data_IF_342859687787
#
_entry.id   IF_342859687787
#
_cell.length_a   1.000
_cell.length_b   1.000
_cell.length_c   1.000
_cell.angle_alpha   90.00
_cell.angle_beta   90.00
_cell.angle_gamma   90.00
#
_symmetry.space_group_name_H-M   'P 1'
#
loop_
_entity.id
_entity.type
_entity.pdbx_description
1 polymer ?
#
# COMPACT_ATOMS: atom_id res chain seq x y z
N UNK A 1 -39.93 -26.95 28.54
CA UNK A 1 -38.22 -27.34 28.74
C UNK A 1 -38.30 -26.25 27.13
N UNK A 2 -37.70 -25.01 26.93
CA UNK A 2 -37.35 -23.93 26.55
C UNK A 2 -35.86 -24.68 25.55
N UNK A 3 -35.96 -24.57 23.96
CA UNK A 3 -34.63 -24.48 23.68
C UNK A 3 -34.15 -23.94 22.61
N UNK A 4 -34.41 -22.71 22.91
CA UNK A 4 -34.14 -21.35 22.04
C UNK A 4 -32.56 -21.54 20.99
N UNK A 5 -32.16 -22.26 20.56
CA UNK A 5 -31.22 -21.94 19.77
C UNK A 5 -30.56 -20.61 19.61
N UNK A 6 -29.79 -20.17 20.23
CA UNK A 6 -28.94 -19.39 20.44
C UNK A 6 -28.54 -19.19 18.75
N UNK A 7 -28.72 -18.69 17.87
CA UNK A 7 -28.05 -18.28 16.44
C UNK A 7 -26.84 -17.24 16.95
N UNK A 8 -25.36 -17.59 16.79
CA UNK A 8 -24.76 -17.47 17.24
C UNK A 8 -24.00 -16.18 16.17
N UNK A 9 -24.70 -15.22 17.56
CA UNK A 9 -23.92 -13.20 16.78
C UNK A 9 -23.08 -13.31 15.48
N UNK A 10 -23.65 -13.03 14.57
CA UNK A 10 -23.04 -12.62 12.75
C UNK A 10 -22.30 -11.87 13.27
N UNK A 11 -21.16 -11.82 13.84
CA UNK A 11 -19.82 -11.15 13.99
C UNK A 11 -19.82 -9.77 13.10
N UNK A 12 -20.03 -8.50 13.74
CA UNK A 12 -19.59 -7.71 12.67
C UNK A 12 -19.20 -7.68 11.40
N UNK A 13 -19.90 -7.32 10.78
CA UNK A 13 -19.03 -7.08 9.41
C UNK A 13 -17.67 -5.89 8.84
N UNK A 14 -16.95 -6.78 9.78
CA UNK A 14 -15.84 -5.77 9.60
C UNK A 14 -15.58 -5.70 8.17
N UNK A 15 -15.24 -3.95 7.71
CA UNK A 15 -14.84 -3.67 6.48
C UNK A 15 -13.85 -4.81 5.87
N UNK A 16 -14.51 -5.39 4.65
CA UNK A 16 -14.24 -6.55 4.24
C UNK A 16 -12.78 -5.94 3.35
N UNK A 17 -11.76 -6.09 3.70
CA UNK A 17 -10.08 -5.43 3.66
C UNK A 17 -10.37 -5.28 1.84
N UNK A 18 -10.42 -3.69 1.64
CA UNK A 18 -10.65 -3.49 0.07
C UNK A 18 -9.89 -4.07 -1.08
N UNK A 19 -8.05 -4.18 -0.18
CA UNK A 19 -7.40 -4.86 -1.28
C UNK A 19 -7.80 -6.37 -2.20
N UNK A 20 -8.64 -7.26 -0.86
CA UNK A 20 -8.76 -8.69 -1.17
C UNK A 20 -10.20 -8.41 -2.12
N UNK A 21 -10.91 -7.59 -1.30
CA UNK A 21 -12.61 -7.34 -2.32
C UNK A 21 -12.04 -6.82 -3.90
N UNK A 22 -11.21 -6.22 -3.92
CA UNK A 22 -10.87 -5.64 -5.18
C UNK A 22 -10.42 -6.81 -6.38
N UNK A 23 -8.83 -7.42 -5.79
CA UNK A 23 -8.59 -8.66 -6.01
C UNK A 23 -9.36 -10.12 -6.47
N UNK A 24 -10.06 -10.02 -5.27
CA UNK A 24 -11.24 -10.99 -5.74
C UNK A 24 -12.51 -10.78 -6.55
N UNK A 25 -12.69 -9.73 -6.92
CA UNK A 25 -13.62 -9.32 -8.16
C UNK A 25 -12.36 -9.52 -9.36
N UNK A 26 -11.74 -9.22 -9.46
CA UNK A 26 -10.41 -9.31 -10.52
C UNK A 26 -10.42 -10.43 -11.00
N UNK A 27 -10.32 -11.38 -9.94
CA UNK A 27 -10.01 -13.11 -10.66
C UNK A 27 -11.46 -13.89 -11.05
N UNK A 28 -12.50 -13.27 -10.30
CA UNK A 28 -13.94 -13.69 -10.64
C UNK A 28 -14.10 -13.01 -12.59
N UNK A 29 -13.75 -11.75 -12.53
CA UNK A 29 -13.93 -11.38 -13.72
C UNK A 29 -13.00 -12.12 -14.86
N UNK A 30 -11.73 -12.54 -14.75
CA UNK A 30 -10.73 -13.08 -15.29
C UNK A 30 -11.49 -14.55 -15.85
N UNK A 31 -12.12 -15.25 -14.36
CA UNK A 31 -12.68 -16.72 -14.74
C UNK A 31 -13.80 -16.47 -15.46
N UNK A 32 -14.69 -15.84 -15.84
CA UNK A 32 -15.71 -15.46 -16.66
C UNK A 32 -15.05 -15.21 -17.89
N UNK A 33 -14.36 -14.33 -18.25
CA UNK A 33 -13.11 -14.50 -19.76
C UNK A 33 -12.98 -15.46 -20.03
N UNK A 34 -12.52 -16.54 -18.99
CA UNK A 34 -11.72 -18.00 -19.30
C UNK A 34 -13.24 -19.04 -20.08
N UNK A 35 -14.39 -18.94 -19.17
CA UNK A 35 -15.46 -19.47 -19.46
C UNK A 35 -16.05 -19.00 -20.57
N UNK A 36 -16.07 -17.85 -21.29
CA UNK A 36 -16.29 -17.01 -22.46
C UNK A 36 -15.38 -17.52 -23.55
N UNK A 37 -14.18 -17.32 -23.27
CA UNK A 37 -12.92 -17.79 -24.20
C UNK A 37 -13.43 -19.42 -24.31
N UNK A 38 -13.68 -20.53 -23.56
CA UNK A 38 -13.58 -21.82 -23.63
C UNK A 38 -14.88 -21.85 -24.39
N UNK A 39 -15.72 -20.93 -24.32
CA UNK A 39 -17.80 -21.36 -24.93
C UNK A 39 -17.13 -20.65 -26.23
N UNK A 40 -16.50 -19.66 -26.91
CA UNK A 40 -16.05 -19.14 -28.07
C UNK A 40 -15.31 -20.33 -28.97
N UNK A 41 -14.28 -20.77 -28.00
CA UNK A 41 -13.63 -21.55 -28.99
C UNK A 41 -14.41 -22.87 -29.84
N UNK A 42 -14.93 -23.07 -28.38
CA UNK A 42 -16.30 -24.75 -28.68
C UNK A 42 -17.09 -23.95 -29.92
N UNK A 43 -17.56 -22.90 -29.99
CA UNK A 43 -18.39 -21.92 -31.21
C UNK A 43 -17.57 -21.97 -32.73
N UNK A 44 -16.18 -20.90 -32.76
CA UNK A 44 -15.50 -21.28 -33.78
C UNK A 44 -15.08 -22.35 -33.97
N UNK A 45 -14.65 -23.50 -33.33
CA UNK A 45 -14.53 -24.94 -34.13
C UNK A 45 -15.68 -25.68 -34.78
N UNK A 46 -16.73 -25.59 -34.38
CA UNK A 46 -17.61 -25.57 -34.83
C UNK A 46 -18.27 -25.14 -36.57
N UNK A 47 -18.19 -23.89 -36.25
CA UNK A 47 -17.82 -23.21 -37.46
C UNK A 47 -17.46 -23.68 -38.70
N UNK A 48 -15.59 -23.47 -38.25
CA UNK A 48 -14.43 -23.76 -39.03
C UNK A 48 -14.92 -25.22 -40.22
N UNK A 49 -15.49 -26.09 -38.79
CA UNK A 49 -15.84 -27.79 -39.20
C UNK A 49 -16.71 -27.27 -40.30
N UNK A 50 -17.39 -26.42 -40.56
CA UNK A 50 -18.84 -25.60 -41.09
C UNK A 50 -18.66 -25.44 -42.42
N UNK A 51 -17.77 -24.37 -42.54
CA UNK A 51 -17.21 -23.13 -43.88
C UNK A 51 -16.66 -23.31 -44.93
N UNK A 52 -15.07 -23.69 -44.89
CA UNK A 52 -14.54 -23.08 -45.61
C UNK A 52 -13.56 -24.32 -45.75
N UNK A 53 -12.83 -25.04 -46.93
CA UNK A 53 -11.48 -25.22 -47.56
C UNK A 53 -11.81 -24.00 -48.69
N UNK A 54 -10.52 -23.35 -48.51
CA UNK A 54 -9.89 -22.22 -49.29
C UNK A 54 -9.64 -20.86 -49.71
N UNK A 55 -9.76 -20.16 -48.48
CA UNK A 55 -9.86 -18.95 -48.37
C UNK A 55 -8.40 -18.62 -47.44
N UNK A 56 -7.72 -17.68 -47.23
CA UNK A 56 -6.82 -17.26 -46.21
C UNK A 56 -7.23 -16.67 -45.27
N UNK A 57 -7.47 -17.93 -44.06
CA UNK A 57 -7.89 -16.93 -42.98
C UNK A 57 -6.65 -16.50 -42.18
N UNK A 58 -7.23 -15.14 -41.19
CA UNK A 58 -6.27 -15.07 -39.91
C UNK A 58 -6.44 -15.96 -39.41
N UNK A 59 -4.92 -16.54 -38.28
CA UNK A 59 -4.47 -17.60 -37.49
C UNK A 59 -5.47 -16.97 -36.46
N UNK A 60 -6.54 -17.98 -36.32
CA UNK A 60 -7.79 -17.37 -34.99
C UNK A 60 -7.08 -18.51 -33.93
N UNK A 61 -6.08 -19.55 -34.38
CA UNK A 61 -6.00 -20.67 -33.22
C UNK A 61 -5.25 -20.20 -32.21
N UNK A 62 -3.97 -19.49 -33.18
CA UNK A 62 -2.99 -18.77 -32.63
C UNK A 62 -3.21 -17.28 -31.65
N UNK A 63 -4.44 -16.40 -32.23
CA UNK A 63 -4.81 -15.44 -31.12
C UNK A 63 -5.35 -15.75 -29.96
N UNK A 64 -6.19 -16.58 -30.21
CA UNK A 64 -7.25 -17.50 -29.27
C UNK A 64 -6.22 -17.99 -28.42
N UNK A 65 -5.50 -18.73 -28.05
CA UNK A 65 -3.97 -19.21 -27.84
C UNK A 65 -3.35 -18.29 -26.87
N UNK A 66 -2.67 -17.03 -27.47
CA UNK A 66 -2.38 -15.83 -27.08
C UNK A 66 -3.22 -15.60 -25.78
N UNK A 67 -4.31 -14.95 -26.00
CA UNK A 67 -5.51 -14.14 -25.52
C UNK A 67 -5.50 -15.39 -24.14
N UNK A 68 -5.33 -16.88 -24.26
CA UNK A 68 -5.96 -17.57 -22.96
C UNK A 68 -4.44 -17.60 -22.45
N UNK A 69 -2.98 -17.55 -22.97
CA UNK A 69 -2.11 -17.42 -22.05
C UNK A 69 -2.37 -16.55 -21.30
N UNK A 70 -2.59 -14.64 -21.77
CA UNK A 70 -2.35 -13.62 -21.27
C UNK A 70 -3.35 -13.41 -20.01
N UNK A 71 -4.51 -14.16 -20.49
CA UNK A 71 -5.61 -14.22 -18.85
C UNK A 71 -5.23 -15.13 -17.86
N UNK A 72 -4.39 -16.14 -18.01
CA UNK A 72 -3.72 -17.29 -16.96
C UNK A 72 -2.98 -16.45 -16.45
N UNK A 73 -1.81 -15.34 -17.22
CA UNK A 73 -0.86 -14.80 -16.55
C UNK A 73 -1.31 -13.53 -15.68
N UNK A 74 -2.58 -12.99 -15.74
CA UNK A 74 -3.20 -12.09 -15.21
C UNK A 74 -3.74 -13.03 -14.22
N UNK A 75 -4.67 -13.95 -14.01
CA UNK A 75 -5.06 -14.58 -13.00
C UNK A 75 -3.57 -14.93 -11.50
N UNK A 76 -2.93 -15.66 -12.89
CA UNK A 76 -1.54 -15.80 -11.80
C UNK A 76 -0.78 -15.31 -10.92
N UNK A 77 -0.77 -13.61 -11.45
CA UNK A 77 -0.12 -12.35 -10.95
C UNK A 77 -1.03 -11.55 -10.17
N UNK A 78 -2.10 -11.81 -10.26
CA UNK A 78 -3.05 -11.20 -9.03
C UNK A 78 -3.19 -12.52 -8.04
N UNK A 79 -3.05 -13.82 -8.07
CA UNK A 79 -3.17 -14.71 -7.11
C UNK A 79 -1.64 -14.92 -6.50
N UNK A 80 -0.68 -14.47 -6.86
CA UNK A 80 1.04 -14.33 -6.07
C UNK A 80 0.15 -12.61 -5.13
N UNK A 81 0.41 -11.36 -5.64
CA UNK A 81 -0.26 -10.31 -5.30
C UNK A 81 -0.67 -10.35 -3.68
N UNK A 82 -2.10 -11.24 -3.97
CA UNK A 82 -3.02 -11.78 -3.25
C UNK A 82 -2.33 -12.50 -1.77
N UNK A 83 -1.56 -13.66 -2.73
CA UNK A 83 -0.94 -14.60 -1.22
C UNK A 83 0.57 -13.58 -0.53
N UNK A 84 0.64 -12.84 -1.33
CA UNK A 84 1.75 -11.68 -0.72
C UNK A 84 1.81 -11.12 -0.15
N UNK A 85 0.34 -10.70 -0.12
CA UNK A 85 -0.48 -9.17 0.41
C UNK A 85 -0.95 -10.37 2.03
N UNK A 86 -1.76 -11.71 1.95
CA UNK A 86 -1.77 -12.14 3.26
C UNK A 86 -0.79 -12.74 4.04
N UNK A 87 0.81 -12.90 3.34
CA UNK A 87 1.44 -13.00 4.28
C UNK A 87 2.02 -11.57 4.74
N UNK A 88 2.50 -11.10 4.17
CA UNK A 88 2.43 -9.67 5.23
C UNK A 88 1.48 -9.08 6.06
N UNK A 89 0.24 -9.49 5.97
CA UNK A 89 -1.11 -9.58 6.64
C UNK A 89 -0.61 -10.15 8.19
N UNK A 90 -0.53 -11.24 7.68
CA UNK A 90 -0.41 -12.62 9.20
C UNK A 90 1.04 -11.91 9.46
N UNK A 91 2.16 -11.67 9.12
CA UNK A 91 3.43 -11.31 9.96
C UNK A 91 3.28 -10.73 10.54
N UNK A 92 2.45 -9.18 10.48
CA UNK A 92 1.97 -7.89 11.12
C UNK A 92 1.18 -8.08 12.34
N UNK A 93 0.80 -8.91 12.05
CA UNK A 93 -0.29 -9.59 13.36
C UNK A 93 0.32 -10.51 14.24
N UNK A 94 1.47 -11.57 13.77
CA UNK A 94 2.33 -12.10 14.55
C UNK A 94 3.01 -11.74 15.65
N UNK A 95 3.49 -10.12 14.83
CA UNK A 95 4.20 -9.59 15.30
C UNK A 95 3.96 -8.25 16.31
N UNK A 96 2.53 -8.50 16.19
CA UNK A 96 1.66 -7.67 17.27
C UNK A 96 2.19 -6.21 16.84
N UNK A 97 2.60 -5.74 15.41
CA UNK A 97 2.78 -4.82 14.82
C UNK A 97 1.59 -3.80 14.56
N UNK A 98 0.75 -4.59 14.10
CA UNK A 98 -0.69 -4.08 14.23
C UNK A 98 -1.67 -3.45 15.58
N UNK A 99 -1.38 -4.30 16.63
CA UNK A 99 -2.03 -3.81 17.74
C UNK A 99 -1.14 -2.68 18.02
N UNK A 100 0.36 -2.41 18.20
CA UNK A 100 1.00 -1.13 18.34
C UNK A 100 0.37 -0.10 17.76
N UNK A 101 0.30 -0.72 16.15
CA UNK A 101 -0.15 0.74 15.33
C UNK A 101 -1.76 1.23 16.19
N UNK A 102 -2.68 0.34 16.29
CA UNK A 102 -3.77 0.56 16.71
C UNK A 102 -3.64 1.45 18.27
N UNK A 103 -3.08 1.09 19.12
CA UNK A 103 -2.92 1.56 20.50
C UNK A 103 -2.26 3.35 20.44
N UNK A 104 -1.74 3.10 19.64
CA UNK A 104 -0.97 5.10 18.84
C UNK A 104 -2.40 5.49 18.11
N UNK A 105 -2.31 4.86 17.34
CA UNK A 105 -3.90 5.60 16.84
C UNK A 105 -4.50 6.16 18.03
N UNK A 106 -5.02 5.53 18.55
CA UNK A 106 -5.94 5.74 19.81
C UNK A 106 -5.44 6.89 20.54
N UNK A 107 -4.20 6.79 20.74
CA UNK A 107 -3.85 7.97 22.08
C UNK A 107 -3.19 9.11 20.67
N UNK A 108 -2.84 8.94 19.60
CA UNK A 108 -2.65 10.40 19.29
C UNK A 108 -4.56 10.92 18.78
N UNK A 109 -5.39 10.04 18.42
CA UNK A 109 -6.89 10.39 18.29
C UNK A 109 -7.26 11.50 19.63
N UNK A 110 -7.08 10.78 20.88
CA UNK A 110 -7.13 10.94 22.01
C UNK A 110 -6.72 12.40 22.56
N UNK A 111 -5.38 12.39 22.09
CA UNK A 111 -4.87 13.53 21.91
C UNK A 111 -4.96 14.82 21.29
N UNK A 112 -5.52 14.36 19.93
CA UNK A 112 -6.10 15.52 19.24
C UNK A 112 -7.09 15.93 19.61
N UNK A 113 -8.26 15.43 20.18
CA UNK A 113 -9.52 15.49 20.20
C UNK A 113 -9.49 16.47 21.46
N UNK A 114 -8.12 16.02 22.83
CA UNK A 114 -8.41 17.11 23.79
C UNK A 114 -7.99 18.44 23.46
N UNK A 115 -7.05 18.52 22.08
CA UNK A 115 -6.09 19.70 22.15
C UNK A 115 -7.17 20.30 20.91
N UNK A 116 -8.63 19.47 20.30
CA UNK A 116 -8.91 20.44 19.09
C UNK A 116 -10.79 20.67 19.64
N UNK A 117 -11.38 19.44 20.39
CA UNK A 117 -12.59 19.88 20.74
C UNK A 117 -12.91 21.07 21.63
N UNK A 118 -14.03 21.45 21.23
CA UNK A 118 -14.83 22.18 22.37
C UNK A 118 -15.79 21.32 22.83
N UNK A 119 -15.09 21.56 24.55
CA UNK A 119 -16.35 20.54 25.28
C UNK A 119 -17.19 21.02 25.67
N UNK A 120 -17.89 22.41 25.71
CA UNK A 120 -18.92 23.33 25.44
C UNK A 120 -19.77 23.17 24.84
N UNK A 121 -19.30 22.46 23.83
CA UNK A 121 -20.58 22.12 22.29
C UNK A 121 -20.65 21.10 22.32
N UNK A 122 -22.36 20.76 22.64
CA UNK A 122 -22.97 19.23 22.77
C UNK A 122 -22.32 18.35 21.62
N UNK A 123 -21.41 17.26 21.85
CA UNK A 123 -20.95 16.27 20.76
C UNK A 123 -20.15 16.66 20.38
N UNK A 124 -19.66 17.93 19.78
CA UNK A 124 -18.22 18.16 19.60
C UNK A 124 -16.91 17.31 19.44
N UNK A 125 -16.96 16.37 20.86
CA UNK A 125 -15.68 15.79 21.69
C UNK A 125 -15.86 14.56 20.85
N UNK A 126 -17.12 13.58 20.56
CA UNK A 126 -17.33 12.49 19.79
C UNK A 126 -17.22 12.91 18.10
N UNK A 127 -17.95 13.93 17.55
CA UNK A 127 -17.88 14.36 15.91
C UNK A 127 -16.06 14.27 16.14
N UNK A 128 -15.64 15.25 16.68
CA UNK A 128 -13.90 15.22 16.68
C UNK A 128 -13.18 14.01 16.84
N UNK A 129 -13.44 13.01 17.40
CA UNK A 129 -12.85 12.05 17.74
C UNK A 129 -13.05 10.76 16.32
N UNK A 130 -14.22 10.89 16.20
CA UNK A 130 -14.96 10.05 14.66
C UNK A 130 -13.69 10.77 13.39
N UNK A 131 -13.89 11.97 13.14
CA UNK A 131 -13.29 12.66 12.00
C UNK A 131 -11.67 12.36 11.74
N UNK A 132 -11.06 12.44 13.33
CA UNK A 132 -9.76 11.80 13.91
C UNK A 132 -9.48 10.44 13.37
N UNK A 133 -10.68 9.86 13.70
CA UNK A 133 -10.21 8.58 14.09
C UNK A 133 -10.13 7.71 11.77
N UNK A 134 -11.42 8.26 11.68
CA UNK A 134 -11.28 8.01 10.18
C UNK A 134 -10.40 8.74 9.40
N UNK A 135 -9.46 10.02 9.69
CA UNK A 135 -8.93 10.10 8.61
C UNK A 135 -7.40 9.53 8.84
N UNK A 136 -7.17 8.72 10.10
CA UNK A 136 -5.83 8.29 10.40
C UNK A 136 -5.92 6.47 10.12
N UNK A 137 -7.37 6.51 9.60
CA UNK A 137 -7.80 4.80 9.27
C UNK A 137 -7.60 4.95 7.51
N UNK A 138 -8.27 5.89 6.97
CA UNK A 138 -8.11 6.11 5.44
C UNK A 138 -7.30 6.67 4.62
N UNK A 139 -6.30 7.39 5.73
CA UNK A 139 -5.07 8.22 5.10
C UNK A 139 -4.06 7.24 5.44
N UNK A 140 -3.49 6.71 4.23
CA UNK A 140 -1.71 5.69 4.81
C UNK A 140 -0.96 6.88 5.23
N UNK A 141 -0.42 8.00 4.17
CA UNK A 141 0.28 8.51 4.56
C UNK A 141 0.32 9.30 5.57
N UNK A 142 -0.97 10.04 6.76
CA UNK A 142 -1.11 10.41 7.97
C UNK A 142 -1.05 9.32 9.03
N UNK A 143 -1.33 8.00 8.45
CA UNK A 143 -0.82 6.75 9.60
C UNK A 143 0.44 6.62 9.28
N UNK A 144 1.91 6.90 8.61
CA UNK A 144 2.74 6.50 8.43
C UNK A 144 3.38 7.87 8.63
N UNK A 145 2.96 9.06 9.10
CA UNK A 145 3.29 10.11 9.38
C UNK A 145 3.53 10.14 11.12
N UNK A 146 2.32 8.89 11.14
CA UNK A 146 2.31 9.50 12.99
C UNK A 146 3.53 8.85 13.74
N UNK A 147 4.40 8.08 13.39
CA UNK A 147 5.75 7.24 13.62
C UNK A 147 6.91 8.28 13.22
N UNK A 148 6.47 9.29 11.95
CA UNK A 148 8.04 10.01 11.43
C UNK A 148 7.86 11.72 11.87
N UNK A 149 6.55 12.28 12.01
CA UNK A 149 7.12 13.53 12.57
C UNK A 149 6.69 13.89 13.93
N UNK A 150 7.02 14.97 14.38
CA UNK A 150 6.96 15.31 15.60
C UNK A 150 5.16 15.41 16.00
N UNK A 151 4.83 15.18 17.26
CA UNK A 151 3.82 15.34 17.71
C UNK A 151 2.99 17.04 17.36
N UNK A 152 3.65 17.96 17.35
CA UNK A 152 3.54 19.15 17.12
C UNK A 152 3.08 19.16 15.53
N UNK A 153 3.95 18.89 14.75
CA UNK A 153 3.61 18.74 13.17
C UNK A 153 2.44 18.26 12.82
N UNK A 154 2.42 16.80 13.44
CA UNK A 154 1.23 15.96 13.28
C UNK A 154 0.29 16.09 13.73
N UNK A 155 -0.26 17.31 14.77
CA UNK A 155 -1.08 17.60 15.20
C UNK A 155 -1.36 18.62 13.82
N UNK A 156 -1.29 19.68 13.83
CA UNK A 156 -0.86 20.52 13.07
C UNK A 156 -1.87 19.85 11.11
N UNK A 157 -1.21 18.49 10.88
CA UNK A 157 -1.44 17.85 10.13
C UNK A 157 -3.16 17.38 10.05
N UNK A 158 -2.98 16.83 11.03
CA UNK A 158 -4.75 16.56 11.54
C UNK A 158 -5.62 17.36 11.45
N UNK A 159 -5.07 18.48 12.06
CA UNK A 159 -6.05 19.73 12.32
C UNK A 159 -6.18 20.27 10.76
N UNK A 160 -5.72 20.76 9.89
CA UNK A 160 -5.45 20.79 8.08
C UNK A 160 -6.78 19.62 7.57
N UNK A 161 -6.26 18.86 8.14
CA UNK A 161 -7.12 17.23 7.39
C UNK A 161 -8.76 17.02 8.00
N UNK A 162 -9.04 18.03 8.82
CA UNK A 162 -10.07 17.87 9.62
C UNK A 162 -11.07 19.33 9.51
N UNK A 163 -10.11 20.58 9.02
CA UNK A 163 -10.79 21.81 8.64
C UNK A 163 -10.77 22.60 10.25
N UNK A 164 -10.10 21.72 10.91
CA UNK A 164 -10.07 22.59 12.50
C UNK A 164 -9.03 23.72 12.55
N UNK A 165 -8.77 24.95 13.00
CA UNK A 165 -7.83 25.08 13.29
C UNK A 165 -6.65 24.98 14.16
N UNK A 166 -5.32 25.02 14.31
CA UNK A 166 -4.47 24.30 15.14
C UNK A 166 -4.49 24.62 16.68
N UNK A 167 -4.30 24.07 17.65
CA UNK A 167 -4.24 24.70 18.45
C UNK A 167 -2.87 25.71 19.18
N UNK A 168 -3.65 26.81 19.78
CA UNK A 168 -2.74 28.14 20.34
C UNK A 168 -1.83 27.75 21.41
N UNK A 169 -1.72 26.63 22.30
CA UNK A 169 -1.37 26.03 23.07
C UNK A 169 -0.33 24.90 23.42
N UNK A 170 0.58 25.00 23.69
CA UNK A 170 1.42 23.90 23.83
C UNK A 170 1.03 22.27 23.41
N UNK A 171 1.93 21.69 22.76
CA UNK A 171 1.04 20.38 22.52
C UNK A 171 0.72 19.36 23.85
N UNK A 172 0.02 19.08 24.00
CA UNK A 172 -0.92 17.65 25.03
C UNK A 172 0.45 17.24 25.77
N UNK A 173 0.24 17.11 26.78
CA UNK A 173 1.63 15.57 27.48
C UNK A 173 1.60 14.79 27.65
N UNK A 174 2.27 13.77 26.93
CA UNK A 174 2.31 12.37 27.11
C UNK A 174 2.32 11.32 25.56
N UNK A 175 3.08 11.96 24.22
CA UNK A 175 3.34 11.85 23.58
C UNK A 175 4.65 11.04 23.14
N UNK A 176 5.79 11.62 23.87
CA UNK A 176 7.48 10.97 23.91
C UNK A 176 7.42 10.42 25.31
N UNK A 177 6.80 10.00 26.45
CA UNK A 177 7.16 9.65 27.80
C UNK A 177 7.20 7.99 27.49
N UNK A 178 6.47 7.24 26.85
CA UNK A 178 7.22 5.82 26.86
C UNK A 178 7.86 5.54 25.53
N UNK A 179 8.96 6.56 24.94
CA UNK A 179 9.41 6.11 23.80
C UNK A 179 10.81 5.80 24.31
N UNK A 180 11.02 6.10 25.32
CA UNK A 180 12.58 6.26 25.77
C UNK A 180 12.73 5.05 27.14
N UNK A 181 12.21 3.75 26.97
CA UNK A 181 12.32 2.72 28.14
C UNK A 181 12.14 1.64 26.73
N UNK A 182 12.92 1.53 25.39
CA UNK A 182 13.13 0.25 24.98
C UNK A 182 14.67 0.68 24.22
N UNK A 183 15.89 0.36 24.70
CA UNK A 183 17.08 -0.36 24.49
C UNK A 183 17.73 0.33 23.46
N UNK A 184 18.35 1.62 23.71
CA UNK A 184 19.31 1.87 22.98
C UNK A 184 20.53 0.86 23.45
N UNK A 185 21.35 0.40 22.27
CA UNK A 185 21.92 0.19 22.33
C UNK A 185 23.46 0.97 22.42
N UNK A 186 24.54 1.25 22.31
CA UNK A 186 25.72 2.46 22.45
C UNK A 186 26.02 2.31 21.19
N UNK A 187 25.70 2.85 19.79
CA UNK A 187 26.46 3.09 18.66
C UNK A 187 28.02 3.89 18.98
N UNK A 188 28.93 2.94 19.23
CA UNK A 188 30.32 3.61 19.34
C UNK A 188 30.47 4.80 18.12
N UNK A 189 30.30 5.64 17.91
CA UNK A 189 31.12 6.59 17.18
C UNK A 189 32.44 6.82 17.73
N UNK A 190 33.37 6.07 16.70
CA UNK A 190 34.63 6.15 16.86
C UNK A 190 34.81 8.18 15.63
N UNK A 191 35.50 8.60 17.57
CA UNK A 191 35.84 10.20 17.08
C UNK A 191 37.34 10.37 16.25
N UNK A 192 36.93 11.14 14.91
CA UNK A 192 38.12 11.56 14.35
C UNK A 192 38.43 12.65 13.53
N UNK A 193 38.86 13.72 14.67
CA UNK A 193 39.09 14.87 14.67
C UNK A 193 39.58 15.10 13.24
N UNK A 194 39.64 16.47 12.97
CA UNK A 194 39.96 17.27 11.61
C UNK A 194 41.28 17.89 11.50
N UNK A 195 41.99 17.98 9.92
CA UNK A 195 42.72 18.64 9.63
C UNK A 195 42.46 19.26 8.31
N UNK A 196 42.48 20.62 8.35
CA UNK A 196 42.06 21.71 7.49
C UNK A 196 43.28 21.43 6.66
N UNK A 197 42.88 21.82 5.11
CA UNK A 197 43.72 22.15 4.10
C UNK A 197 43.05 22.25 2.60
N UNK A 198 42.66 22.86 2.37
CA UNK A 198 42.40 23.09 1.03
C UNK A 198 42.75 24.87 1.02
N UNK A 199 43.61 25.57 -0.42
CA UNK A 199 43.08 25.00 -1.40
C UNK A 199 44.07 25.28 -2.72
N UNK A 200 44.71 24.74 -3.75
CA UNK A 200 44.94 25.06 -5.12
C UNK A 200 44.54 24.57 -6.44
N UNK A 201 44.54 25.24 -7.73
CA UNK A 201 43.78 24.57 -9.22
C UNK A 201 45.37 24.62 -9.95
N UNK A 202 45.75 23.83 -10.92
CA UNK A 202 46.15 24.68 -12.21
C UNK A 202 46.26 23.59 -12.70
N UNK A 203 45.80 23.20 -13.89
CA UNK A 203 46.23 23.06 -15.63
C UNK A 203 46.86 21.63 -15.82
N UNK A 204 46.39 21.11 -17.23
CA UNK A 204 46.51 21.01 -18.04
C UNK A 204 47.87 19.20 -18.46
N UNK A 205 47.45 18.57 -18.93
CA UNK A 205 47.79 18.03 -20.57
C UNK A 205 48.34 16.62 -20.59
N UNK A 206 47.64 15.95 -20.92
CA UNK A 206 48.25 15.05 -22.17
C UNK A 206 49.26 13.97 -22.39
N UNK A 207 48.84 12.70 -21.91
CA UNK A 207 49.14 11.50 -22.92
C UNK A 207 48.38 9.96 -22.59
N UNK A 208 48.22 9.15 -23.41
CA UNK A 208 47.96 9.24 -24.20
C UNK A 208 47.27 7.37 -24.26
N UNK A 209 46.07 7.59 -25.30
CA UNK A 209 45.90 5.95 -25.36
C UNK A 209 44.60 5.82 -26.10
N UNK A 210 43.53 5.59 -27.18
CA UNK A 210 42.46 5.25 -27.18
C UNK A 210 41.69 3.94 -27.64
N UNK A 211 40.62 3.95 -28.10
CA UNK A 211 39.31 2.93 -29.14
C UNK A 211 39.31 1.96 -28.24
N UNK A 212 38.14 1.38 -28.17
CA UNK A 212 37.15 1.46 -29.45
C UNK A 212 35.90 0.97 -28.72
N UNK A 213 34.35 1.49 -29.85
CA UNK A 213 33.65 1.47 -29.75
C UNK A 213 33.04 0.78 -30.67
N UNK A 214 32.54 -0.70 -30.38
CA UNK A 214 31.88 -1.16 -31.63
C UNK A 214 30.46 -0.88 -32.81
N UNK A 215 30.82 -0.57 -34.19
CA UNK A 215 29.68 -0.61 -34.88
C UNK A 215 28.49 -0.77 -35.73
N UNK A 216 27.58 -0.27 -35.81
CA UNK A 216 26.28 -0.81 -36.55
C UNK A 216 26.32 -1.67 -38.05
N UNK A 217 25.72 -2.39 -38.18
CA UNK A 217 25.85 -3.31 -39.85
C UNK A 217 25.09 -1.92 -40.91
N UNK A 218 25.78 -2.11 -41.66
CA UNK A 218 24.89 -1.61 -43.12
C UNK A 218 24.37 -2.59 -43.89
N UNK A 219 22.73 -2.20 -44.73
CA UNK A 219 22.30 -3.09 -45.44
C UNK A 219 22.78 -3.08 -46.74
N UNK A 220 22.28 -4.44 -47.44
CA UNK A 220 21.82 -4.61 -48.80
C UNK A 220 21.04 -5.64 -49.29
#
# INVERSE_FOLDING_TARGET
MDRTQSVPDSGEIKPTDPDMHWTGWALDKLREIVDLDISTKRMTAREQDRILRGAEMPDYPLMQSRLSRSVRLSIAMIERIRTGYLMRKAGRVESGEQERRRQRREQATETVVKAVAQPDEAGDVERVRSMVWESLVEDEILDVQLDTLSPEEFLREVCRKIGRPPPSDRPPQGWDDEAATGDALPVMIAVREPVEGSPQAWTESTAGRALSRPLKPDSS
#
